data_IF_162771044831
#
_entry.id   IF_162771044831
#
_cell.length_a   1.000
_cell.length_b   1.000
_cell.length_c   1.000
_cell.angle_alpha   90.00
_cell.angle_beta   90.00
_cell.angle_gamma   90.00
#
_symmetry.space_group_name_H-M   'P 1'
#
loop_
_entity.id
_entity.type
_entity.pdbx_description
1 polymer ?
#
# COMPACT_ATOMS: atom_id res chain seq x y z
N UNK A 1 -6.55 23.58 8.16
CA UNK A 1 -8.03 23.42 7.86
C UNK A 1 -8.65 24.58 7.66
N UNK A 2 -8.28 25.46 7.03
CA UNK A 2 -8.56 26.90 6.06
C UNK A 2 -6.91 27.54 5.99
N UNK A 3 -7.42 28.90 5.03
CA UNK A 3 -6.04 29.04 4.36
C UNK A 3 -5.39 29.74 5.24
N UNK A 4 -5.51 30.20 6.17
CA UNK A 4 -4.85 31.00 6.72
C UNK A 4 -3.47 29.96 7.76
N UNK A 5 -4.58 28.47 8.08
CA UNK A 5 -3.34 27.74 8.63
C UNK A 5 -2.56 26.69 7.59
N UNK A 6 -2.96 26.89 6.71
CA UNK A 6 -1.89 26.21 5.46
C UNK A 6 -0.95 27.06 4.87
N UNK A 7 -1.16 28.38 5.40
CA UNK A 7 0.03 29.59 5.22
C UNK A 7 0.97 30.22 6.28
N UNK A 8 0.44 29.48 7.62
CA UNK A 8 1.47 29.15 8.92
C UNK A 8 1.16 27.73 9.17
N UNK A 9 1.40 27.33 8.36
CA UNK A 9 1.82 25.80 8.32
C UNK A 9 3.52 25.75 8.04
N UNK A 10 4.20 24.95 9.00
CA UNK A 10 5.67 24.45 8.56
C UNK A 10 5.99 23.50 7.91
N UNK A 11 5.63 23.51 6.79
CA UNK A 11 5.57 22.44 5.79
C UNK A 11 7.00 21.63 6.00
N UNK A 12 7.44 20.74 5.66
CA UNK A 12 8.68 20.13 5.61
C UNK A 12 9.08 20.51 4.13
N UNK A 13 10.76 21.13 4.60
CA UNK A 13 11.42 21.80 3.25
C UNK A 13 11.70 19.82 2.52
N UNK A 14 11.53 19.30 0.97
CA UNK A 14 12.09 18.25 0.34
C UNK A 14 13.35 18.23 0.29
N UNK A 15 14.36 18.90 0.42
CA UNK A 15 15.82 18.83 0.59
C UNK A 15 16.51 18.29 2.44
N UNK A 16 15.11 18.14 3.27
CA UNK A 16 15.46 17.42 4.48
C UNK A 16 14.85 16.23 4.60
N UNK A 17 14.51 15.57 3.67
CA UNK A 17 14.14 14.04 3.72
C UNK A 17 15.35 13.06 3.78
N UNK A 18 15.74 12.31 4.36
CA UNK A 18 16.79 11.44 4.66
C UNK A 18 16.27 10.21 4.44
N UNK A 19 17.35 9.25 4.20
CA UNK A 19 17.04 7.83 3.73
C UNK A 19 17.99 6.83 4.83
N UNK A 20 18.24 7.49 6.37
CA UNK A 20 19.78 7.23 7.69
C UNK A 20 18.88 5.66 7.55
N UNK A 21 17.52 5.37 7.48
CA UNK A 21 17.32 4.28 7.93
C UNK A 21 17.58 3.62 6.95
N UNK A 22 17.39 3.47 6.00
CA UNK A 22 18.17 2.51 4.45
C UNK A 22 19.88 2.42 4.96
N UNK A 23 20.27 3.57 5.17
CA UNK A 23 21.33 3.67 5.64
C UNK A 23 22.56 2.17 6.77
N UNK A 24 21.35 2.56 7.72
CA UNK A 24 21.53 1.72 8.62
C UNK A 24 20.87 0.07 8.54
N UNK A 25 20.29 -0.18 7.88
CA UNK A 25 19.84 -1.74 6.99
C UNK A 25 20.57 -1.89 6.09
N UNK A 26 20.99 -1.74 5.32
CA UNK A 26 21.85 -1.68 4.14
C UNK A 26 23.12 -2.85 4.93
N UNK A 27 23.72 -2.10 5.76
CA UNK A 27 25.22 -3.15 6.20
C UNK A 27 24.57 -5.07 6.82
N UNK A 28 23.52 -4.46 7.21
CA UNK A 28 23.07 -6.10 7.71
C UNK A 28 22.05 -6.72 7.31
N UNK A 29 21.93 -6.27 5.78
CA UNK A 29 20.95 -7.28 4.54
C UNK A 29 21.73 -8.57 4.30
N UNK A 30 20.68 -9.73 4.64
CA UNK A 30 21.22 -10.81 4.45
C UNK A 30 21.35 -11.09 2.41
N UNK A 31 22.41 -12.13 2.63
CA UNK A 31 22.96 -12.42 1.19
C UNK A 31 21.84 -12.71 0.27
N UNK A 32 21.62 -11.89 -1.01
CA UNK A 32 20.28 -12.44 -1.83
C UNK A 32 18.55 -11.81 -1.53
N UNK A 33 19.01 -10.74 -0.21
CA UNK A 33 17.45 -10.23 0.28
C UNK A 33 17.55 -8.83 -0.33
N UNK A 34 16.62 -8.15 -0.02
CA UNK A 34 16.65 -6.70 -0.57
C UNK A 34 15.32 -5.84 0.05
N UNK A 35 15.62 -4.69 0.41
CA UNK A 35 14.32 -4.00 0.88
C UNK A 35 13.38 -3.33 0.40
N UNK A 36 12.34 -3.73 0.61
CA UNK A 36 10.60 -3.17 0.28
C UNK A 36 10.93 -1.14 0.60
N UNK A 37 11.17 -0.75 0.12
CA UNK A 37 10.79 1.05 0.47
C UNK A 37 9.40 1.55 0.65
N UNK A 38 8.86 1.85 1.62
CA UNK A 38 8.01 2.24 1.96
C UNK A 38 7.84 3.56 2.46
N UNK A 39 6.44 4.06 2.70
CA UNK A 39 6.20 5.64 3.13
C UNK A 39 4.62 5.74 3.40
N UNK A 40 5.01 7.01 4.07
CA UNK A 40 3.01 7.43 4.49
C UNK A 40 2.52 7.79 3.10
N UNK A 41 1.19 7.97 2.89
CA UNK A 41 0.11 8.11 2.01
C UNK A 41 -0.19 9.46 1.96
N UNK A 42 -0.07 10.00 0.34
CA UNK A 42 -0.50 11.48 -0.05
C UNK A 42 -1.55 11.87 0.80
N UNK A 43 -3.34 11.22 0.53
CA UNK A 43 -3.95 11.10 1.14
C UNK A 43 -4.36 11.06 2.67
N UNK A 44 -3.47 9.84 3.07
CA UNK A 44 -3.79 9.96 4.69
C UNK A 44 -3.10 11.13 5.56
N UNK A 45 -1.82 11.12 4.59
CA UNK A 45 -1.64 12.39 5.39
C UNK A 45 -2.09 13.95 5.01
N UNK A 46 -3.26 14.55 4.37
CA UNK A 46 -4.33 15.10 3.95
C UNK A 46 -5.06 14.99 4.65
N UNK A 47 -5.59 13.62 5.24
CA UNK A 47 -6.59 13.59 6.20
C UNK A 47 -6.03 13.92 7.83
N UNK A 48 -4.49 13.77 7.37
CA UNK A 48 -4.15 13.87 9.45
C UNK A 48 -4.18 15.08 9.37
N UNK A 49 -3.46 15.81 8.59
CA UNK A 49 -3.52 17.60 8.72
C UNK A 49 -4.56 18.12 8.51
N UNK A 50 -6.17 17.60 8.12
CA UNK A 50 -7.20 18.34 8.42
C UNK A 50 -8.44 18.19 8.64
N UNK A 51 -7.63 16.68 9.35
CA UNK A 51 -9.03 16.24 9.68
C UNK A 51 -9.93 15.52 8.69
N UNK A 52 -10.41 13.86 8.70
CA UNK A 52 -11.10 13.62 7.76
C UNK A 52 -12.76 14.66 7.24
N UNK A 53 -13.09 14.49 8.47
CA UNK A 53 -14.37 15.63 8.56
C UNK A 53 -14.08 16.98 7.60
N UNK A 54 -12.78 17.04 8.05
CA UNK A 54 -12.21 19.25 7.98
C UNK A 54 -11.65 18.73 6.39
N UNK A 55 -11.61 17.48 6.16
CA UNK A 55 -11.05 17.52 4.48
C UNK A 55 -12.52 17.41 3.65
N UNK A 56 -13.33 16.77 4.09
CA UNK A 56 -14.64 16.88 3.17
C UNK A 56 -15.22 17.97 3.31
N UNK A 57 -15.25 18.49 4.29
CA UNK A 57 -15.56 20.09 4.35
C UNK A 57 -14.83 21.18 3.11
N UNK A 58 -13.71 20.92 3.35
CA UNK A 58 -12.38 21.55 2.26
C UNK A 58 -12.87 21.08 0.44
N UNK A 59 -13.27 20.25 0.57
CA UNK A 59 -13.49 19.05 -0.88
C UNK A 59 -14.79 20.07 -1.02
N UNK A 60 -16.14 20.48 -0.62
CA UNK A 60 -17.28 20.94 -0.74
C UNK A 60 -16.99 22.67 -0.89
N UNK A 61 -15.93 23.32 0.29
CA UNK A 61 -16.33 24.64 0.73
C UNK A 61 -14.97 25.12 -0.40
N UNK A 62 -13.95 24.73 -0.19
CA UNK A 62 -12.93 25.01 -1.00
C UNK A 62 -11.57 24.51 -1.63
N UNK A 63 -12.03 24.32 -3.17
CA UNK A 63 -11.42 23.12 -3.67
C UNK A 63 -9.75 23.60 -4.11
N UNK A 64 -9.54 24.63 -3.83
CA UNK A 64 -8.30 25.29 -4.49
C UNK A 64 -7.93 25.10 -3.49
N UNK A 65 -8.10 25.33 -2.25
CA UNK A 65 -7.17 24.92 -0.93
C UNK A 65 -7.10 23.48 -0.62
N UNK A 66 -7.59 22.56 -1.16
CA UNK A 66 -7.56 20.77 -1.32
C UNK A 66 -6.28 20.90 -2.47
N UNK A 67 -6.63 21.19 -3.36
CA UNK A 67 -5.43 21.13 -4.80
C UNK A 67 -4.13 21.53 -4.27
N UNK A 68 -4.30 22.99 -3.68
CA UNK A 68 -2.59 23.12 -2.85
C UNK A 68 -2.50 22.52 -1.91
N UNK A 69 -3.02 21.72 -1.01
CA UNK A 69 -2.40 20.84 -0.12
C UNK A 69 -1.81 19.58 -0.86
N UNK A 70 -2.73 19.22 -1.49
CA UNK A 70 -2.27 18.19 -2.64
C UNK A 70 -0.98 18.39 -3.24
N UNK A 71 -0.93 18.91 -3.83
CA UNK A 71 -0.13 19.71 -4.40
C UNK A 71 1.28 19.86 -3.55
N UNK A 72 1.87 20.36 -2.52
CA UNK A 72 2.33 20.73 -1.16
C UNK A 72 2.90 19.23 -0.68
N UNK A 73 1.97 18.53 -0.60
CA UNK A 73 2.07 16.96 -0.22
C UNK A 73 2.56 15.78 -1.68
N UNK A 74 2.23 16.18 -2.89
CA UNK A 74 2.97 15.57 -3.94
C UNK A 74 3.84 15.60 -3.93
N UNK A 75 4.47 17.08 -3.94
CA UNK A 75 5.89 17.55 -4.26
C UNK A 75 7.23 16.40 -2.78
N UNK A 76 6.43 16.64 -1.26
CA UNK A 76 7.17 16.85 -0.82
C UNK A 76 7.34 14.29 -0.91
N UNK A 77 6.28 13.94 -1.21
CA UNK A 77 6.40 12.13 -1.28
C UNK A 77 7.48 11.98 -2.67
N UNK A 78 6.70 13.00 -3.90
CA UNK A 78 7.77 12.67 -5.00
C UNK A 78 9.54 12.92 -4.46
N UNK A 79 9.85 13.60 -3.33
CA UNK A 79 11.60 13.79 -3.16
C UNK A 79 11.28 12.36 -2.33
N UNK A 80 10.47 11.90 -1.18
CA UNK A 80 10.81 10.33 -0.97
C UNK A 80 10.72 9.38 -2.13
N UNK A 81 9.68 9.04 -2.99
CA UNK A 81 10.12 8.01 -3.54
C UNK A 81 11.57 8.00 -4.30
N UNK A 82 11.10 9.18 -4.88
CA UNK A 82 13.14 9.71 -5.65
C UNK A 82 14.56 9.05 -5.02
N UNK A 83 14.26 9.28 -3.70
CA UNK A 83 15.55 8.79 -2.96
C UNK A 83 15.66 7.52 -2.49
N UNK A 84 13.96 6.94 -2.52
CA UNK A 84 13.91 5.59 -2.54
C UNK A 84 14.01 4.79 -3.29
N UNK A 85 13.73 5.10 -4.22
CA UNK A 85 13.95 4.38 -5.78
C UNK A 85 15.67 4.60 -6.21
N UNK A 86 16.27 5.49 -5.85
CA UNK A 86 17.71 5.26 -6.37
C UNK A 86 18.43 4.12 -5.69
N UNK A 87 18.04 4.00 -4.37
CA UNK A 87 19.17 3.00 -3.33
C UNK A 87 19.04 1.91 -4.01
N UNK A 88 20.24 0.79 -4.16
CA UNK A 88 20.51 -0.35 -5.24
C UNK A 88 19.53 -1.56 -4.37
N UNK A 89 19.92 -1.57 -3.12
CA UNK A 89 19.41 -2.66 -2.06
C UNK A 89 17.73 -2.67 -1.78
N UNK A 90 16.95 -1.66 -2.66
CA UNK A 90 15.74 -1.41 -2.37
C UNK A 90 15.06 -2.19 -3.76
N UNK A 91 14.51 -2.91 -3.75
CA UNK A 91 14.11 -4.05 -4.69
C UNK A 91 12.48 -3.88 -5.18
N UNK A 92 11.59 -3.18 -4.15
CA UNK A 92 10.18 -2.77 -4.68
C UNK A 92 10.18 -1.03 -3.81
N UNK A 93 9.40 -0.72 -4.33
CA UNK A 93 8.89 0.63 -3.48
C UNK A 93 7.17 0.67 -3.60
N UNK A 94 6.58 0.94 -2.32
CA UNK A 94 5.67 0.83 -1.63
C UNK A 94 4.50 2.02 -2.13
N UNK A 95 3.56 2.35 -2.51
CA UNK A 95 2.47 3.25 -2.55
C UNK A 95 1.81 2.86 -1.31
N UNK A 96 1.91 3.49 -0.20
CA UNK A 96 1.03 3.34 1.10
C UNK A 96 0.02 4.67 0.87
N UNK A 97 -0.97 4.37 0.70
CA UNK A 97 -2.14 5.32 1.03
C UNK A 97 -3.59 4.15 1.02
N UNK A 98 -4.65 4.43 2.73
CA UNK A 98 -5.69 3.73 2.56
C UNK A 98 -6.74 4.73 2.16
N UNK A 99 -6.93 4.70 1.11
CA UNK A 99 -7.95 5.02 0.31
C UNK A 99 -9.72 4.66 0.42
N UNK A 100 -9.74 3.17 1.32
CA UNK A 100 -11.33 2.37 1.37
C UNK A 100 -11.92 2.40 2.70
N UNK A 101 -13.06 2.48 2.68
CA UNK A 101 -13.86 1.93 3.99
C UNK A 101 -14.58 0.17 3.39
N UNK A 102 -14.86 -0.04 4.13
CA UNK A 102 -15.87 -1.34 3.89
C UNK A 102 -16.22 -1.78 2.68
N UNK A 103 -17.34 -0.66 2.21
CA UNK A 103 -18.09 -0.46 1.05
C UNK A 103 -17.64 0.71 0.06
N UNK A 104 -17.21 1.65 0.17
CA UNK A 104 -16.48 1.93 -0.51
C UNK A 104 -15.19 3.40 -1.04
N UNK A 105 -14.85 4.03 -1.44
CA UNK A 105 -13.64 4.77 -1.01
C UNK A 105 -14.11 6.04 -0.21
N UNK A 106 -13.64 6.40 0.85
CA UNK A 106 -13.44 7.40 2.11
C UNK A 106 -13.88 8.77 1.26
N UNK A 107 -13.51 8.63 0.27
CA UNK A 107 -14.02 10.46 -0.51
C UNK A 107 -14.35 9.71 -1.84
N UNK A 108 -15.36 10.58 -2.57
CA UNK A 108 -15.66 10.81 -3.89
C UNK A 108 -14.54 9.97 -4.61
N UNK A 109 -14.74 9.24 -5.75
CA UNK A 109 -13.70 8.58 -6.78
C UNK A 109 -13.23 9.81 -7.47
N UNK A 110 -14.37 10.39 -7.93
CA UNK A 110 -14.46 11.79 -8.48
C UNK A 110 -13.32 12.79 -8.12
N UNK A 111 -13.33 12.47 -6.74
CA UNK A 111 -11.93 13.54 -5.64
C UNK A 111 -10.77 13.30 -5.84
N UNK A 112 -10.72 11.18 -6.09
CA UNK A 112 -9.46 10.96 -6.01
C UNK A 112 -9.05 10.69 -7.04
N UNK A 113 -9.56 10.81 -8.20
CA UNK A 113 -9.24 10.82 -9.81
C UNK A 113 -8.31 12.16 -9.80
N UNK A 114 -9.22 12.80 -9.05
CA UNK A 114 -8.71 14.53 -9.61
C UNK A 114 -7.22 14.68 -8.60
N UNK A 115 -7.48 14.40 -7.28
CA UNK A 115 -6.13 15.24 -6.53
C UNK A 115 -5.55 13.82 -5.86
N UNK A 116 -5.46 12.67 -6.20
CA UNK A 116 -4.59 11.58 -5.66
C UNK A 116 -3.70 11.03 -6.64
N UNK A 117 -4.63 10.02 -7.08
CA UNK A 117 -4.78 9.15 -8.86
C UNK A 117 -3.65 9.61 -9.97
N UNK A 118 -3.50 11.67 -9.80
CA UNK A 118 -2.27 11.68 -10.73
C UNK A 118 -1.07 11.98 -9.84
N UNK A 119 -0.97 11.87 -8.74
CA UNK A 119 0.51 11.82 -8.01
C UNK A 119 0.69 10.30 -7.88
N UNK A 120 -0.22 9.53 -7.42
CA UNK A 120 0.25 8.27 -7.36
C UNK A 120 0.93 7.51 -8.76
N UNK A 121 0.18 7.79 -10.20
CA UNK A 121 0.73 7.77 -11.34
C UNK A 121 2.38 8.33 -11.88
N UNK A 122 2.42 9.55 -10.57
CA UNK A 122 3.99 10.34 -11.07
C UNK A 122 4.84 9.58 -10.14
N UNK A 123 4.38 9.16 -8.86
CA UNK A 123 5.05 8.68 -7.96
C UNK A 123 5.45 6.92 -8.82
N UNK A 124 4.43 6.33 -9.22
CA UNK A 124 4.92 4.76 -9.83
C UNK A 124 6.00 5.06 -11.42
N UNK A 125 5.57 6.18 -11.53
CA UNK A 125 6.24 6.36 -13.08
C UNK A 125 7.85 6.66 -12.35
N UNK A 126 8.04 7.38 -11.35
CA UNK A 126 9.74 7.26 -10.61
C UNK A 126 10.17 6.04 -10.47
N UNK A 127 9.17 5.24 -9.58
CA UNK A 127 9.54 3.73 -9.21
C UNK A 127 9.74 3.24 -10.38
N UNK A 128 9.23 3.02 -11.46
CA UNK A 128 9.90 2.31 -12.86
C UNK A 128 10.91 2.37 -13.76
N UNK A 129 11.12 4.09 -13.57
CA UNK A 129 12.22 4.56 -14.26
C UNK A 129 13.46 4.16 -13.45
N UNK A 130 13.70 3.59 -12.28
CA UNK A 130 14.75 3.65 -11.59
C UNK A 130 14.74 1.77 -11.95
N UNK A 131 14.35 1.33 -12.69
CA UNK A 131 13.93 0.00 -13.28
C UNK A 131 12.70 -1.04 -12.02
N UNK A 132 12.52 -0.33 -10.71
CA UNK A 132 11.66 -1.43 -9.54
C UNK A 132 10.14 -1.53 -9.94
N UNK A 133 9.59 -2.49 -9.06
CA UNK A 133 8.05 -2.41 -9.30
C UNK A 133 7.72 -1.88 -8.35
N UNK A 134 6.18 -1.35 -8.53
CA UNK A 134 5.72 -0.58 -7.94
C UNK A 134 4.57 -1.18 -7.10
N UNK A 135 4.70 -1.22 -5.94
CA UNK A 135 3.35 -1.96 -5.03
C UNK A 135 2.32 -1.02 -4.53
N UNK A 136 1.13 -0.94 -4.51
CA UNK A 136 0.04 -0.62 -4.11
C UNK A 136 -0.01 -0.94 -2.93
N UNK A 137 -0.09 -0.62 -1.35
CA UNK A 137 -0.25 -0.66 -0.21
C UNK A 137 -2.41 0.04 -0.15
N UNK A 138 -3.07 -0.49 0.21
CA UNK A 138 -4.66 0.12 0.40
C UNK A 138 -5.48 -0.58 1.08
N UNK A 139 -5.39 -0.24 1.98
CA UNK A 139 -7.10 -1.22 2.65
C UNK A 139 -8.30 -0.20 2.20
N UNK A 140 -9.41 -1.30 2.75
CA UNK A 140 -10.87 -0.78 1.83
C UNK A 140 -11.00 -1.69 1.19
N UNK A 141 -12.34 -1.21 0.14
CA UNK A 141 -13.08 -1.21 -1.13
C UNK A 141 -12.39 0.22 -2.10
N UNK A 142 -11.99 -0.60 -3.01
CA UNK A 142 -11.55 0.31 -4.17
C UNK A 142 -11.83 0.18 -5.51
N UNK A 143 -13.04 -0.92 -5.49
CA UNK A 143 -13.73 -1.52 -6.83
C UNK A 143 -13.61 -0.47 -7.67
N UNK A 144 -14.04 1.14 -7.04
CA UNK A 144 -14.79 2.40 -7.84
C UNK A 144 -13.65 2.62 -8.93
N UNK A 145 -12.25 2.26 -8.64
CA UNK A 145 -10.82 3.29 -9.34
C UNK A 145 -9.73 1.93 -9.00
N UNK A 146 -10.54 1.06 -9.29
CA UNK A 146 -8.87 -0.04 -9.35
C UNK A 146 -8.70 -0.27 -11.02
N UNK A 147 -9.34 0.03 -11.34
CA UNK A 147 -9.09 0.19 -13.08
C UNK A 147 -8.34 1.21 -13.17
N UNK A 148 -8.52 2.12 -13.07
CA UNK A 148 -7.25 3.82 -13.10
C UNK A 148 -6.25 3.16 -12.50
N UNK A 149 -6.20 2.70 -11.43
CA UNK A 149 -5.06 1.99 -10.58
C UNK A 149 -4.28 1.02 -11.39
N UNK A 150 -5.20 0.29 -11.87
CA UNK A 150 -4.11 -0.69 -12.92
C UNK A 150 -3.47 -0.42 -13.97
N UNK A 151 -4.50 0.33 -15.24
CA UNK A 151 -4.27 0.93 -16.44
C UNK A 151 -3.63 2.33 -15.91
N UNK A 152 -3.54 3.01 -15.57
CA UNK A 152 -3.07 4.08 -15.46
C UNK A 152 -2.31 4.58 -14.97
N UNK A 153 -2.15 4.44 -13.57
CA UNK A 153 -1.39 4.41 -12.49
C UNK A 153 -0.47 3.68 -12.74
N UNK A 154 -0.01 2.13 -13.39
CA UNK A 154 0.47 1.29 -13.53
C UNK A 154 0.87 0.22 -12.51
N UNK A 155 0.58 0.08 -11.33
CA UNK A 155 0.69 -1.08 -10.25
C UNK A 155 1.25 -1.81 -11.05
N UNK A 156 2.46 -2.95 -9.86
CA UNK A 156 2.82 -4.48 -10.60
C UNK A 156 2.14 -4.85 -9.42
N UNK A 157 1.73 -4.58 -7.94
CA UNK A 157 1.38 -5.43 -7.17
C UNK A 157 -0.14 -5.05 -6.40
N UNK A 158 -0.53 -5.45 -5.90
CA UNK A 158 -1.55 -4.60 -4.37
C UNK A 158 -1.20 -5.89 -3.37
N UNK A 159 -1.43 -4.77 -2.00
CA UNK A 159 -1.59 -5.34 -0.79
C UNK A 159 -2.74 -4.34 -0.65
N UNK A 160 -3.70 -4.25 0.63
CA UNK A 160 -3.32 -5.36 1.17
C UNK A 160 -5.04 -6.40 0.93
N UNK A 161 -5.77 -7.31 1.79
CA UNK A 161 -6.62 -7.74 1.35
C UNK A 161 -7.72 -8.32 2.59
N UNK A 162 -8.94 -7.59 2.43
CA UNK A 162 -9.36 -8.41 3.49
C UNK A 162 -11.15 -9.44 3.42
N UNK A 163 -11.38 -10.08 4.07
CA UNK A 163 -11.84 -11.25 3.49
C UNK A 163 -13.38 -10.32 3.48
N UNK A 164 -13.80 -9.50 4.06
CA UNK A 164 -15.14 -8.78 4.70
C UNK A 164 -15.43 -8.05 3.13
N UNK A 165 -14.35 -7.66 2.01
CA UNK A 165 -14.16 -6.67 1.36
C UNK A 165 -14.24 -7.30 -0.01
N UNK A 166 -13.42 -8.03 -0.13
CA UNK A 166 -12.49 -8.45 -1.35
C UNK A 166 -11.69 -10.13 -1.21
N UNK A 167 -12.09 -11.28 -1.02
CA UNK A 167 -11.01 -12.59 -0.26
C UNK A 167 -10.13 -12.24 -1.87
N UNK A 168 -8.94 -12.75 -1.07
CA UNK A 168 -7.58 -12.67 -2.15
C UNK A 168 -7.87 -13.83 -3.09
N UNK A 169 -8.52 -14.90 -3.48
CA UNK A 169 -9.07 -15.70 -3.96
C UNK A 169 -10.00 -15.45 -5.08
N UNK A 170 -10.52 -14.56 -4.58
CA UNK A 170 -11.35 -13.56 -5.78
C UNK A 170 -10.67 -12.91 -6.76
N UNK A 171 -9.94 -12.07 -5.82
CA UNK A 171 -9.57 -10.94 -6.45
C UNK A 171 -8.24 -11.68 -7.16
N UNK A 172 -7.89 -12.95 -7.31
CA UNK A 172 -7.16 -13.17 -7.82
C UNK A 172 -7.56 -13.72 -9.43
N UNK A 173 -9.10 -14.03 -9.77
CA UNK A 173 -9.52 -14.03 -11.08
C UNK A 173 -9.69 -12.67 -11.76
N UNK A 174 -9.94 -11.78 -10.72
CA UNK A 174 -10.14 -10.27 -11.43
C UNK A 174 -9.24 -9.60 -11.95
N UNK A 175 -7.82 -9.29 -11.00
CA UNK A 175 -6.63 -8.81 -11.02
C UNK A 175 -5.71 -9.70 -11.66
N UNK A 176 -5.51 -10.75 -11.03
CA UNK A 176 -4.14 -11.58 -10.64
C UNK A 176 -3.58 -11.71 -12.46
N UNK A 177 -3.88 -11.46 -13.63
CA UNK A 177 -3.40 -11.52 -14.49
C UNK A 177 -2.47 -10.81 -15.26
N UNK A 178 -2.88 -9.67 -14.09
CA UNK A 178 -2.79 -7.86 -14.90
C UNK A 178 -1.64 -6.80 -13.73
N UNK A 179 -1.97 -7.92 -12.47
CA UNK A 179 -0.75 -7.17 -11.45
C UNK A 179 -0.42 -8.77 -10.45
N UNK A 180 0.52 -8.49 -9.70
CA UNK A 180 0.36 -9.33 -8.72
C UNK A 180 -0.11 -9.55 -7.13
N UNK A 181 -0.47 -10.56 -6.47
CA UNK A 181 -1.24 -10.07 -5.41
C UNK A 181 -0.19 -10.33 -3.94
N UNK A 182 -0.51 -10.07 -3.24
CA UNK A 182 0.47 -10.00 -2.18
C UNK A 182 -0.50 -9.77 -0.70
N UNK A 183 -0.22 -10.97 0.10
CA UNK A 183 -0.74 -10.90 1.23
C UNK A 183 -2.10 -12.23 0.67
N UNK A 184 -3.02 -11.91 1.90
CA UNK A 184 -4.69 -12.32 1.56
C UNK A 184 -4.98 -13.03 2.76
N UNK A 185 -4.29 -13.73 3.46
CA UNK A 185 -4.70 -14.36 4.96
C UNK A 185 -4.86 -12.98 5.84
N UNK A 186 -6.52 -13.23 6.01
CA UNK A 186 -7.50 -12.75 6.68
C UNK A 186 -6.55 -12.67 8.12
N UNK A 187 -6.47 -11.56 8.74
CA UNK A 187 -5.84 -11.27 9.84
C UNK A 187 -7.13 -11.78 11.28
N UNK A 188 -8.01 -11.50 10.73
CA UNK A 188 -9.30 -12.53 11.66
C UNK A 188 -9.60 -13.58 11.72
N UNK A 189 -9.45 -13.87 10.82
CA UNK A 189 -9.08 -15.64 10.80
C UNK A 189 -7.66 -15.70 11.53
N UNK A 190 -6.63 -15.63 10.90
CA UNK A 190 -5.29 -15.78 11.74
C UNK A 190 -5.34 -15.66 12.75
N UNK A 191 -6.02 -14.64 13.34
CA UNK A 191 -6.27 -14.78 14.82
C UNK A 191 -7.21 -15.58 15.88
N UNK A 192 -7.94 -16.39 15.16
CA UNK A 192 -9.46 -17.14 15.89
C UNK A 192 -8.91 -18.66 15.34
N UNK A 193 -7.75 -19.40 14.11
CA UNK A 193 -7.53 -20.40 13.62
C UNK A 193 -7.03 -20.86 14.72
N UNK A 194 -7.14 -22.38 14.77
CA UNK A 194 -5.94 -22.98 15.52
C UNK A 194 -5.00 -23.90 14.44
N UNK A 195 -3.85 -24.05 14.57
CA UNK A 195 -3.03 -24.56 13.80
C UNK A 195 -2.84 -25.18 12.79
N UNK A 196 -3.76 -26.14 13.02
CA UNK A 196 -4.92 -27.38 11.84
C UNK A 196 -4.90 -26.29 10.61
N UNK A 197 -6.12 -25.48 10.96
CA UNK A 197 -6.88 -24.56 10.28
C UNK A 197 -5.88 -23.33 9.15
N UNK A 198 -4.96 -23.06 10.07
CA UNK A 198 -3.77 -21.95 9.46
C UNK A 198 -2.76 -22.88 8.21
N UNK A 199 -2.50 -23.97 8.51
CA UNK A 199 -1.75 -24.66 7.90
C UNK A 199 -2.63 -25.16 6.54
N UNK A 200 -3.78 -25.43 6.55
CA UNK A 200 -5.20 -25.94 5.66
C UNK A 200 -5.09 -24.99 4.82
N UNK A 201 -6.07 -23.34 5.32
CA UNK A 201 -5.66 -22.48 4.54
C UNK A 201 -4.55 -21.88 3.86
N UNK A 202 -3.38 -21.86 4.22
CA UNK A 202 -2.12 -21.61 3.82
C UNK A 202 -2.06 -22.58 2.55
N UNK A 203 -2.64 -24.07 2.76
CA UNK A 203 -2.23 -24.70 1.21
C UNK A 203 -3.69 -24.25 0.38
N UNK A 204 -4.89 -23.68 0.67
CA UNK A 204 -5.19 -23.47 0.34
C UNK A 204 -5.24 -21.89 -0.93
N UNK A 205 -4.40 -21.29 -0.12
CA UNK A 205 -4.51 -20.05 -1.01
C UNK A 205 -2.84 -20.48 -1.54
N UNK A 206 -2.08 -21.31 -1.95
CA UNK A 206 -1.16 -21.50 -2.74
C UNK A 206 -1.72 -22.27 -4.22
N UNK A 207 -2.66 -23.39 -3.68
CA UNK A 207 -3.02 -23.87 -4.83
C UNK A 207 -4.17 -23.38 -5.40
N UNK A 208 -5.16 -22.47 -5.03
CA UNK A 208 -5.74 -21.51 -5.42
C UNK A 208 -5.50 -20.60 -6.23
N UNK A 209 -4.10 -19.66 -5.31
CA UNK A 209 -3.94 -18.44 -5.70
C UNK A 209 -1.88 -18.53 -6.17
N UNK A 210 -1.49 -19.45 -5.95
CA UNK A 210 -0.16 -19.27 -6.35
C UNK A 210 -0.05 -20.21 -7.67
N UNK A 211 -0.60 -21.23 -8.03
CA UNK A 211 0.09 -21.96 -9.08
C UNK A 211 0.24 -21.14 -10.45
N UNK A 212 -0.77 -19.81 -10.42
CA UNK A 212 -0.30 -19.04 -12.08
C UNK A 212 0.61 -17.87 -11.58
N UNK A 213 1.63 -18.33 -10.56
CA UNK A 213 2.08 -17.01 -10.17
C UNK A 213 2.04 -16.13 -9.67
N UNK A 214 2.68 -14.97 -9.86
CA UNK A 214 2.56 -13.16 -9.38
C UNK A 214 1.84 -13.73 -7.83
N UNK A 215 2.02 -14.00 -6.82
CA UNK A 215 1.39 -13.85 -5.48
C UNK A 215 2.38 -14.44 -4.46
N UNK A 216 2.46 -13.81 -3.68
CA UNK A 216 3.07 -13.88 -2.72
C UNK A 216 2.26 -13.93 -1.53
N UNK A 217 2.47 -15.28 -0.73
CA UNK A 217 1.57 -15.26 0.79
C UNK A 217 2.10 -14.21 2.07
N UNK A 218 1.33 -13.81 2.33
CA UNK A 218 1.04 -13.52 3.84
C UNK A 218 -0.23 -12.76 4.33
N UNK A 219 -0.11 -11.93 5.85
CA UNK A 219 -1.17 -11.31 5.87
C UNK A 219 -2.30 -11.18 5.36
N UNK A 220 -3.80 -10.73 5.74
CA UNK A 220 -4.00 -9.74 4.69
C UNK A 220 -4.21 -8.04 5.22
N UNK A 221 -3.81 -7.93 6.02
CA UNK A 221 -3.03 -6.58 6.78
C UNK A 221 -1.91 -6.32 7.08
N UNK A 222 -1.08 -5.33 8.06
CA UNK A 222 -0.29 -5.44 8.98
C UNK A 222 -0.48 -6.18 9.86
N UNK A 223 0.35 -6.84 10.39
CA UNK A 223 0.50 -7.71 11.56
C UNK A 223 0.21 -7.23 13.48
N UNK A 224 -0.80 -6.80 13.52
CA UNK A 224 -1.18 -6.00 14.57
C UNK A 224 -1.07 -6.83 15.87
N UNK A 225 -0.17 -5.76 16.94
CA UNK A 225 -0.24 -6.57 18.49
C UNK A 225 -0.69 -7.55 18.64
N UNK A 226 -2.38 -7.70 18.44
CA UNK A 226 -3.17 -8.67 19.21
C UNK A 226 -3.39 -10.32 18.37
N UNK A 227 -2.25 -10.10 17.14
CA UNK A 227 -2.36 -11.35 16.20
C UNK A 227 -1.09 -12.36 17.20
N UNK A 228 -2.04 -13.39 17.53
CA UNK A 228 -0.95 -14.27 18.16
C UNK A 228 0.12 -14.84 17.31
N UNK A 229 1.75 -14.82 17.76
CA UNK A 229 2.81 -14.95 17.38
C UNK A 229 2.83 -16.36 16.39
N UNK A 230 2.44 -17.46 17.59
CA UNK A 230 2.78 -18.56 16.97
C UNK A 230 1.89 -18.56 15.58
N UNK A 231 0.66 -18.22 15.42
CA UNK A 231 -0.07 -18.06 14.11
C UNK A 231 0.67 -17.77 13.15
N UNK A 232 1.04 -16.11 13.44
CA UNK A 232 1.72 -16.06 12.63
C UNK A 232 3.03 -16.68 11.85
N UNK A 233 3.77 -17.45 13.11
CA UNK A 233 4.67 -18.12 12.65
C UNK A 233 4.92 -19.66 11.98
N UNK A 234 3.66 -20.09 12.22
CA UNK A 234 2.69 -21.01 11.79
C UNK A 234 2.44 -20.54 10.17
N UNK A 235 1.77 -19.57 9.90
CA UNK A 235 1.58 -19.83 8.42
C UNK A 235 2.87 -19.13 7.76
N UNK A 236 3.87 -18.63 7.90
CA UNK A 236 5.53 -18.66 7.72
C UNK A 236 5.98 -19.68 7.38
N UNK A 237 5.87 -21.02 8.10
CA UNK A 237 6.57 -22.04 8.28
C UNK A 237 5.97 -23.29 6.90
N UNK A 238 4.69 -22.92 7.09
CA UNK A 238 4.01 -23.27 5.98
C UNK A 238 3.98 -23.34 4.71
N UNK A 239 4.10 -21.48 4.42
CA UNK A 239 4.11 -21.00 3.13
C UNK A 239 5.70 -21.21 3.10
N UNK A 240 6.86 -21.49 3.66
CA UNK A 240 7.92 -21.47 3.39
C UNK A 240 8.09 -22.90 2.85
N UNK A 241 7.80 -23.87 3.41
CA UNK A 241 7.82 -25.38 2.91
C UNK A 241 7.52 -25.40 1.67
N UNK A 242 6.30 -24.53 1.22
CA UNK A 242 5.80 -24.77 0.13
C UNK A 242 6.21 -23.85 -1.15
N UNK A 243 7.39 -22.93 -0.70
CA UNK A 243 7.86 -21.59 -1.92
C UNK A 243 8.27 -22.28 -3.01
N UNK A 244 8.91 -23.84 -3.11
CA UNK A 244 9.01 -24.31 -4.80
C UNK A 244 8.35 -25.13 -5.42
N UNK A 245 6.91 -25.27 -4.87
CA UNK A 245 5.60 -25.68 -5.42
C UNK A 245 5.05 -24.87 -6.33
#
# INVERSE_FOLDING_TARGET
KNREDFNHYSWPEPASITFSEFDAVIPILPEGMKIIGQTGGIFETAQELCGYEGLCYLLADDRKLVREIFERLGLLYEECYCGMAKIKEVGAVVISDDLGFKTQTLISPEDLREFVLPWWKKLAGIIHKEGKPCILHSCGNLSAIMEEIINDVQIDAKHSYEDAILPVTEAKKIYGNRIAILGGFDVNKLCRSTEKEIREYVNLLIDDVGTSGGYALGSGNSIADYVPVENYLIMLDEGWKKRYY
#
